data_IF_361862742044
#
_entry.id   IF_361862742044
#
_cell.length_a   1.000
_cell.length_b   1.000
_cell.length_c   1.000
_cell.angle_alpha   90.00
_cell.angle_beta   90.00
_cell.angle_gamma   90.00
#
_symmetry.space_group_name_H-M   'P 1'
#
loop_
_entity.id
_entity.type
_entity.pdbx_description
1 polymer ?
#
# COMPACT_ATOMS: atom_id res chain seq x y z
N UNK A 1 13.77 -30.53 -11.81
CA UNK A 1 12.68 -30.18 -10.94
C UNK A 1 12.12 -31.91 -11.18
N UNK A 2 12.08 -32.10 -10.13
CA UNK A 2 11.59 -33.39 -9.78
C UNK A 2 9.61 -33.21 -9.96
N UNK A 3 8.94 -33.18 -10.71
CA UNK A 3 7.74 -33.37 -10.18
C UNK A 3 7.04 -34.25 -9.92
N UNK A 4 6.68 -34.35 -8.92
CA UNK A 4 5.72 -35.47 -8.14
C UNK A 4 4.56 -35.21 -8.89
N UNK A 5 4.44 -36.58 -9.78
CA UNK A 5 2.78 -36.97 -10.51
C UNK A 5 1.94 -37.37 -9.82
N UNK A 6 1.68 -37.15 -8.24
CA UNK A 6 0.31 -37.23 -7.60
C UNK A 6 -0.12 -35.90 -6.99
N UNK A 7 0.46 -34.93 -7.41
CA UNK A 7 -0.46 -33.52 -6.93
C UNK A 7 -1.71 -33.47 -6.68
N UNK A 8 -2.17 -33.15 -5.17
CA UNK A 8 -3.43 -33.29 -4.75
C UNK A 8 -4.12 -32.13 -5.33
N UNK A 9 -5.62 -31.79 -5.41
CA UNK A 9 -6.36 -30.76 -5.88
C UNK A 9 -6.22 -29.74 -4.91
N UNK A 10 -5.97 -28.85 -5.50
CA UNK A 10 -5.79 -27.27 -4.77
C UNK A 10 -6.77 -26.79 -3.78
N UNK A 11 -6.59 -26.22 -2.78
CA UNK A 11 -7.00 -25.69 -2.21
C UNK A 11 -8.08 -24.11 -2.72
N UNK A 12 -9.23 -23.94 -2.52
CA UNK A 12 -9.80 -22.27 -3.11
C UNK A 12 -8.48 -21.22 -2.59
N UNK A 13 -7.71 -21.27 -1.46
CA UNK A 13 -6.97 -19.87 -1.30
C UNK A 13 -5.22 -20.76 -2.03
N UNK A 14 -5.12 -21.81 -2.35
CA UNK A 14 -4.11 -21.99 -3.51
C UNK A 14 -4.59 -21.63 -5.04
N UNK A 15 -5.91 -21.53 -5.26
CA UNK A 15 -6.31 -21.13 -6.77
C UNK A 15 -6.06 -20.14 -6.60
N UNK A 16 -6.52 -19.08 -5.79
CA UNK A 16 -6.83 -17.96 -5.49
C UNK A 16 -5.13 -17.45 -5.59
N UNK A 17 -3.99 -17.81 -4.48
CA UNK A 17 -2.61 -17.74 -5.27
C UNK A 17 -2.22 -17.90 -6.02
N UNK A 18 -2.70 -18.90 -6.69
CA UNK A 18 -1.97 -19.16 -8.22
C UNK A 18 -2.22 -18.26 -9.13
N UNK A 19 -3.78 -17.69 -9.20
CA UNK A 19 -4.28 -16.56 -10.23
C UNK A 19 -3.27 -15.10 -9.44
N UNK A 20 -3.02 -15.07 -8.47
CA UNK A 20 -2.23 -13.96 -8.10
C UNK A 20 -0.48 -13.85 -8.47
N UNK A 21 0.05 -15.10 -8.64
CA UNK A 21 1.23 -15.16 -8.85
C UNK A 21 1.33 -14.98 -10.82
N UNK A 22 0.37 -15.76 -11.44
CA UNK A 22 0.33 -15.39 -12.82
C UNK A 22 -0.14 -13.74 -12.93
N UNK A 23 -1.15 -13.43 -12.13
CA UNK A 23 -1.31 -12.09 -12.55
C UNK A 23 0.16 -11.26 -12.47
N UNK A 24 0.90 -11.71 -11.60
CA UNK A 24 2.12 -10.81 -10.86
C UNK A 24 3.09 -11.13 -12.01
N UNK A 25 3.25 -12.11 -12.90
CA UNK A 25 4.33 -12.48 -13.85
C UNK A 25 3.84 -11.87 -15.19
N UNK A 26 2.31 -11.55 -15.10
CA UNK A 26 1.51 -10.81 -16.59
C UNK A 26 0.87 -9.87 -16.24
N UNK A 27 1.25 -8.79 -15.60
CA UNK A 27 0.98 -7.45 -15.05
C UNK A 27 0.38 -6.27 -16.14
N UNK A 28 1.33 -6.59 -17.20
CA UNK A 28 1.30 -5.68 -19.37
C UNK A 28 -0.30 -6.61 -19.63
N UNK A 29 -0.47 -7.49 -19.59
CA UNK A 29 -1.62 -8.78 -20.17
C UNK A 29 -2.49 -8.55 -19.11
N UNK A 30 -3.16 -7.62 -19.17
CA UNK A 30 -4.16 -7.41 -18.63
C UNK A 30 -5.37 -6.87 -19.60
N UNK A 31 -6.27 -6.82 -19.56
CA UNK A 31 -8.26 -6.50 -20.29
C UNK A 31 -8.87 -6.79 -19.00
N UNK A 32 -9.50 -5.58 -19.82
CA UNK A 32 -10.93 -4.91 -19.26
C UNK A 32 -12.19 -5.43 -19.76
N UNK A 33 -13.31 -6.18 -19.45
CA UNK A 33 -14.62 -6.27 -20.39
C UNK A 33 -14.93 -4.47 -20.43
N UNK A 34 -15.33 -4.77 -21.67
CA UNK A 34 -16.29 -3.00 -21.64
C UNK A 34 -17.39 -2.68 -21.80
N UNK A 35 -17.89 -2.49 -21.01
CA UNK A 35 -19.44 -1.46 -21.03
C UNK A 35 -19.67 -0.95 -22.37
N UNK A 36 -20.72 -1.62 -23.04
CA UNK A 36 -21.25 -0.63 -23.94
C UNK A 36 -22.04 0.07 -24.10
N UNK A 37 -23.12 0.55 -23.07
CA UNK A 37 -23.28 1.42 -22.52
C UNK A 37 -22.95 2.43 -22.72
N UNK A 38 -21.73 3.29 -23.01
CA UNK A 38 -21.03 4.61 -22.76
C UNK A 38 -21.25 4.63 -23.87
N UNK A 39 -21.11 3.72 -25.32
CA UNK A 39 -20.99 4.33 -26.78
C UNK A 39 -22.63 4.54 -26.99
N UNK A 40 -22.59 6.11 -28.00
CA UNK A 40 -23.45 6.56 -28.55
C UNK A 40 -24.04 5.54 -29.71
N UNK A 41 -23.06 5.74 -30.48
CA UNK A 41 -23.45 4.96 -32.39
C UNK A 41 -23.60 3.73 -31.98
N UNK A 42 -24.57 3.21 -32.46
CA UNK A 42 -24.89 1.52 -32.40
C UNK A 42 -23.86 0.62 -33.46
N UNK A 43 -23.10 0.80 -34.10
CA UNK A 43 -22.06 0.52 -34.88
C UNK A 43 -21.39 0.13 -33.70
N UNK A 44 -20.57 1.13 -32.99
CA UNK A 44 -19.58 1.04 -31.91
C UNK A 44 -19.97 0.27 -30.97
N UNK A 45 -21.16 -0.04 -30.50
CA UNK A 45 -22.30 -0.82 -29.64
C UNK A 45 -22.09 -2.24 -30.71
N UNK A 46 -22.22 -2.49 -31.37
CA UNK A 46 -22.29 -4.18 -31.99
C UNK A 46 -20.24 -4.67 -32.12
N UNK A 47 -19.54 -3.55 -32.28
CA UNK A 47 -17.85 -3.82 -32.26
C UNK A 47 -18.03 -4.04 -30.92
N UNK A 48 -17.86 -3.41 -30.28
CA UNK A 48 -17.61 -3.96 -28.57
C UNK A 48 -18.65 -4.49 -27.58
N UNK A 49 -19.53 -5.13 -28.33
CA UNK A 49 -20.55 -6.39 -28.02
C UNK A 49 -19.33 -7.30 -27.07
N UNK A 50 -19.57 -7.48 -25.94
CA UNK A 50 -18.85 -8.68 -25.36
C UNK A 50 -16.92 -8.87 -25.46
N UNK A 51 -16.41 -7.66 -25.77
CA UNK A 51 -15.12 -7.59 -25.96
C UNK A 51 -14.58 -7.22 -24.96
N UNK A 52 -13.16 -6.91 -24.86
CA UNK A 52 -12.21 -6.53 -23.59
C UNK A 52 -11.31 -5.57 -24.32
N UNK A 53 -11.38 -4.50 -23.66
CA UNK A 53 -10.15 -3.36 -24.12
C UNK A 53 -8.75 -3.96 -23.46
N UNK A 54 -7.56 -4.30 -23.97
CA UNK A 54 -6.28 -4.68 -23.34
C UNK A 54 -5.54 -3.13 -23.64
N UNK A 55 -4.47 -3.42 -22.58
CA UNK A 55 -3.77 -2.00 -22.47
C UNK A 55 -3.40 -2.11 -23.55
N UNK A 56 -2.50 -2.85 -24.60
CA UNK A 56 -1.65 -2.60 -25.81
C UNK A 56 -2.48 -1.90 -27.08
N UNK A 57 -3.46 -2.67 -27.01
CA UNK A 57 -4.55 -2.73 -28.40
C UNK A 57 -5.68 -1.63 -28.62
N UNK A 58 -5.79 -1.41 -29.01
CA UNK A 58 -6.82 -0.50 -29.19
C UNK A 58 -7.93 -1.16 -30.15
N UNK A 59 -8.09 -2.32 -30.76
CA UNK A 59 -8.77 -3.58 -30.89
C UNK A 59 -9.62 -3.90 -30.40
N UNK A 60 -11.03 -4.28 -29.98
CA UNK A 60 -12.04 -5.39 -29.51
C UNK A 60 -11.32 -6.81 -29.58
N UNK A 61 -11.09 -7.45 -27.86
CA UNK A 61 -10.27 -8.55 -28.25
C UNK A 61 -11.32 -9.48 -27.34
N UNK A 62 -12.03 -10.62 -27.85
CA UNK A 62 -12.39 -11.91 -27.37
C UNK A 62 -12.82 -12.88 -26.38
N UNK A 63 -13.04 -13.39 -25.50
CA UNK A 63 -12.98 -14.33 -24.80
C UNK A 63 -13.36 -15.67 -25.82
N UNK A 64 -12.18 -16.53 -26.18
CA UNK A 64 -12.83 -18.07 -27.31
C UNK A 64 -13.80 -18.60 -26.55
N UNK A 65 -14.56 -19.44 -27.59
CA UNK A 65 -16.07 -20.14 -27.03
C UNK A 65 -15.48 -21.05 -25.99
N UNK A 66 -14.38 -21.61 -26.34
CA UNK A 66 -13.74 -22.83 -25.64
C UNK A 66 -13.48 -22.35 -23.95
N UNK A 67 -13.14 -21.28 -23.87
CA UNK A 67 -12.75 -20.51 -22.28
C UNK A 67 -13.88 -20.63 -21.14
N UNK A 68 -13.61 -21.25 -20.45
CA UNK A 68 -14.02 -21.70 -19.21
C UNK A 68 -14.75 -20.65 -18.98
N UNK A 69 -14.37 -18.79 -18.90
CA UNK A 69 -14.69 -17.47 -18.22
C UNK A 69 -15.84 -17.06 -19.26
N UNK A 70 -15.90 -18.16 -20.67
CA UNK A 70 -16.83 -16.80 -21.52
C UNK A 70 -18.46 -17.04 -20.47
N UNK A 71 -18.58 -17.62 -19.64
CA UNK A 71 -20.08 -17.78 -19.30
C UNK A 71 -20.11 -16.77 -18.00
N UNK A 72 -19.37 -16.67 -17.09
CA UNK A 72 -19.03 -15.76 -16.14
C UNK A 72 -18.58 -13.96 -16.46
N UNK A 73 -17.93 -14.03 -17.62
CA UNK A 73 -17.39 -13.06 -18.26
C UNK A 73 -17.11 -12.04 -16.86
N UNK A 74 -16.01 -11.74 -16.57
CA UNK A 74 -15.08 -11.51 -15.40
C UNK A 74 -14.69 -10.14 -15.96
N UNK A 75 -15.06 -8.91 -15.13
CA UNK A 75 -14.88 -7.18 -15.13
C UNK A 75 -13.55 -7.45 -16.05
N UNK A 76 -12.18 -7.99 -14.86
CA UNK A 76 -11.04 -7.74 -15.46
C UNK A 76 -10.30 -9.39 -15.57
N UNK A 77 -9.83 -9.82 -16.61
CA UNK A 77 -8.94 -10.70 -16.62
C UNK A 77 -7.48 -10.97 -16.82
N UNK A 78 -6.72 -11.33 -16.71
CA UNK A 78 -5.18 -11.40 -17.10
C UNK A 78 -5.06 -12.54 -18.11
N UNK A 79 -4.18 -12.50 -19.57
CA UNK A 79 -4.20 -13.27 -20.54
C UNK A 79 -2.82 -13.76 -20.60
N UNK A 80 -2.58 -14.91 -21.48
CA UNK A 80 -0.94 -15.31 -21.85
C UNK A 80 -1.32 -14.69 -23.24
N UNK A 81 -1.54 -14.81 -24.10
CA UNK A 81 -1.42 -14.35 -25.20
C UNK A 81 -2.65 -13.81 -26.18
N UNK A 82 -2.34 -13.57 -26.74
CA UNK A 82 -3.91 -12.79 -28.12
C UNK A 82 -3.43 -13.60 -29.63
N UNK A 83 -4.19 -14.08 -30.35
CA UNK A 83 -3.87 -14.75 -31.65
C UNK A 83 -5.07 -14.20 -32.48
N UNK A 84 -5.06 -13.55 -33.54
CA UNK A 84 -6.24 -13.33 -34.77
C UNK A 84 -6.60 -14.77 -35.68
N UNK A 85 -7.97 -14.35 -35.65
CA UNK A 85 -8.43 -15.39 -36.41
C UNK A 85 -9.29 -14.88 -37.77
N UNK A 86 -10.58 -14.31 -37.67
CA UNK A 86 -11.51 -13.77 -38.46
C UNK A 86 -11.75 -12.55 -37.44
N UNK A 87 -11.76 -12.48 -35.33
CA UNK A 87 -11.24 -11.52 -34.55
C UNK A 87 -10.01 -12.25 -33.77
N UNK A 88 -9.86 -10.78 -32.88
CA UNK A 88 -8.89 -11.02 -31.94
C UNK A 88 -8.93 -11.75 -30.59
N UNK A 89 -8.41 -12.97 -30.13
CA UNK A 89 -9.20 -13.96 -29.14
C UNK A 89 -7.91 -14.17 -28.37
N UNK A 90 -7.92 -13.87 -27.04
CA UNK A 90 -7.21 -13.96 -25.67
C UNK A 90 -7.25 -15.96 -25.53
N UNK A 91 -5.90 -16.16 -25.25
CA UNK A 91 -5.65 -17.29 -24.66
C UNK A 91 -4.95 -17.53 -23.01
N UNK A 92 -5.38 -18.81 -22.44
CA UNK A 92 -4.73 -18.89 -21.10
C UNK A 92 -5.09 -17.42 -20.20
N UNK A 93 -6.72 -17.40 -20.30
CA UNK A 93 -7.32 -16.46 -19.47
C UNK A 93 -7.66 -16.98 -18.49
N UNK A 94 -7.03 -15.82 -17.05
CA UNK A 94 -7.69 -15.82 -15.91
C UNK A 94 -8.34 -14.92 -15.21
N UNK A 95 -9.27 -15.14 -14.41
CA UNK A 95 -10.15 -13.70 -13.50
C UNK A 95 -9.29 -13.15 -13.01
N UNK A 96 -9.07 -11.83 -13.02
CA UNK A 96 -8.18 -10.94 -11.80
C UNK A 96 -9.66 -9.94 -10.62
N UNK A 97 -8.94 -10.00 -9.77
CA UNK A 97 -10.34 -9.32 -8.89
C UNK A 97 -9.29 -7.46 -8.88
N UNK A 98 -10.56 -6.95 -9.15
CA UNK A 98 -9.22 -5.16 -9.20
C UNK A 98 -8.83 -4.81 -8.39
N UNK A 99 -8.83 -4.98 -6.96
CA UNK A 99 -8.35 -4.08 -5.84
C UNK A 99 -6.66 -5.64 -6.16
N UNK A 100 -6.52 -6.53 -6.64
CA UNK A 100 -5.42 -7.01 -7.15
C UNK A 100 -4.41 -6.20 -7.51
N UNK A 101 -4.95 -5.78 -8.75
CA UNK A 101 -3.81 -4.63 -9.63
C UNK A 101 -3.02 -3.40 -9.02
N UNK A 102 -3.43 -2.97 -8.07
CA UNK A 102 -2.41 -1.93 -7.09
C UNK A 102 -1.88 -2.41 -6.37
N UNK A 103 -2.17 -3.73 -6.13
CA UNK A 103 -1.50 -4.45 -5.17
C UNK A 103 -0.18 -5.09 -6.02
N UNK A 104 -0.30 -5.91 -7.54
CA UNK A 104 0.59 -7.08 -7.61
C UNK A 104 1.03 -6.06 -8.70
N UNK A 105 0.86 -5.31 -9.50
CA UNK A 105 1.13 -4.32 -10.77
C UNK A 105 0.90 -2.73 -10.06
N UNK A 106 2.27 -2.16 -9.00
CA UNK A 106 1.98 -0.87 -8.52
C UNK A 106 2.77 0.06 -10.03
N UNK A 107 3.54 -0.38 -10.52
CA UNK A 107 4.36 0.16 -11.45
C UNK A 107 3.31 0.61 -12.49
N UNK A 108 2.10 0.02 -13.02
CA UNK A 108 1.41 0.32 -14.08
C UNK A 108 0.23 0.99 -13.21
N UNK A 109 0.18 1.31 -12.26
CA UNK A 109 -0.79 2.03 -11.35
C UNK A 109 -0.28 3.48 -11.22
N UNK A 110 -1.41 4.84 -11.83
CA UNK A 110 -1.36 6.40 -11.17
C UNK A 110 -2.02 6.24 -10.48
N UNK A 111 -1.06 6.53 -8.88
CA UNK A 111 -1.86 6.25 -7.70
C UNK A 111 -2.08 8.01 -7.32
N UNK A 112 -3.33 8.35 -7.18
CA UNK A 112 -2.94 10.04 -6.59
C UNK A 112 -2.71 10.14 -5.11
N UNK A 113 -2.55 11.80 -4.74
CA UNK A 113 -2.17 11.72 -3.16
C UNK A 113 -3.08 10.75 -2.29
N UNK A 114 -2.55 10.55 -1.34
CA UNK A 114 -3.02 10.47 0.25
C UNK A 114 -4.38 11.10 0.33
N UNK A 115 -5.49 10.14 0.74
CA UNK A 115 -6.99 10.87 1.26
C UNK A 115 -6.91 11.07 2.21
N UNK A 116 -7.24 12.30 2.74
CA UNK A 116 -7.76 12.83 4.37
C UNK A 116 -8.57 11.71 5.16
N UNK A 117 -9.50 10.84 4.68
CA UNK A 117 -10.43 10.44 5.23
C UNK A 117 -10.61 9.71 4.00
N UNK A 118 -10.76 7.84 4.85
CA UNK A 118 -10.14 7.80 6.29
C UNK A 118 -8.04 8.40 6.36
N UNK A 119 -7.87 8.84 7.97
CA UNK A 119 -6.37 9.90 7.57
C UNK A 119 -5.71 8.35 7.81
N UNK A 120 -4.47 8.80 7.09
CA UNK A 120 -3.18 7.49 7.33
C UNK A 120 -3.07 7.34 8.72
N UNK A 121 -2.27 5.95 8.88
CA UNK A 121 -2.55 5.44 10.49
C UNK A 121 -0.76 4.32 10.25
N UNK A 122 -0.59 4.64 11.47
CA UNK A 122 0.62 3.46 11.77
C UNK A 122 0.17 2.01 11.56
N UNK A 123 0.65 0.96 10.64
CA UNK A 123 0.00 -0.29 11.12
C UNK A 123 1.81 -0.97 11.68
N UNK A 124 1.61 -1.83 12.89
CA UNK A 124 2.65 -2.43 13.35
C UNK A 124 2.91 -3.75 13.14
N UNK A 125 2.10 -4.82 11.87
CA UNK A 125 2.93 -5.68 11.35
C UNK A 125 3.03 -5.46 10.38
N UNK A 126 3.34 -4.16 9.41
CA UNK A 126 3.80 -3.74 8.32
C UNK A 126 4.93 -3.03 8.30
N UNK A 127 5.19 -2.72 9.75
CA UNK A 127 5.94 -1.56 10.41
C UNK A 127 6.13 -0.17 9.71
N UNK A 128 5.07 0.34 9.41
CA UNK A 128 4.64 1.55 8.27
C UNK A 128 3.41 2.37 8.71
N UNK A 129 3.91 3.82 8.57
CA UNK A 129 2.41 4.46 7.78
C UNK A 129 1.46 4.32 7.00
N UNK A 130 0.29 3.77 7.04
CA UNK A 130 -0.39 3.52 5.67
C UNK A 130 -1.03 4.55 5.24
N UNK A 131 -1.72 4.74 3.89
CA UNK A 131 -2.71 5.38 4.13
C UNK A 131 -3.69 4.75 2.94
N UNK A 132 -4.73 5.51 2.34
CA UNK A 132 -5.59 5.01 1.41
C UNK A 132 -5.64 6.28 0.02
N UNK A 133 -5.69 5.80 -1.34
CA UNK A 133 -5.09 5.96 -2.29
C UNK A 133 -6.25 6.13 -3.33
N UNK A 134 -6.66 6.75 -4.01
CA UNK A 134 -7.32 6.27 -5.12
C UNK A 134 -6.05 6.11 -6.24
N UNK A 135 -6.50 4.97 -7.12
CA UNK A 135 -5.54 4.72 -8.41
C UNK A 135 -6.30 4.41 -9.67
N UNK A 136 -6.10 5.26 -11.09
CA UNK A 136 -5.89 4.11 -11.87
C UNK A 136 -4.87 3.11 -12.81
N UNK A 137 -5.71 2.48 -13.03
CA UNK A 137 -4.63 1.10 -14.39
C UNK A 137 -4.20 1.10 -15.66
N UNK A 138 -3.40 1.45 -15.96
CA UNK A 138 -2.55 1.22 -17.62
C UNK A 138 -2.96 2.69 -18.06
N UNK A 139 -2.20 2.89 -19.28
CA UNK A 139 -2.21 4.07 -20.07
C UNK A 139 -3.82 4.37 -20.37
N UNK A 140 -4.92 3.49 -20.51
CA UNK A 140 -6.11 3.83 -20.28
C UNK A 140 -6.51 4.57 -19.14
N UNK A 141 -6.04 4.46 -18.49
CA UNK A 141 -6.67 4.82 -17.20
C UNK A 141 -7.96 4.70 -16.71
N UNK A 142 -7.33 3.31 -16.39
CA UNK A 142 -9.11 2.68 -15.58
C UNK A 142 -9.10 2.83 -14.07
N UNK A 143 -10.07 3.52 -14.12
CA UNK A 143 -10.26 3.36 -12.26
C UNK A 143 -10.32 1.78 -11.89
N UNK A 144 -9.41 1.83 -10.53
CA UNK A 144 -9.42 0.87 -9.44
C UNK A 144 -9.90 0.84 -8.42
N UNK A 145 -10.51 0.06 -7.58
CA UNK A 145 -10.61 0.28 -6.08
C UNK A 145 -9.57 1.07 -5.62
N UNK A 146 -10.26 1.54 -4.42
CA UNK A 146 -9.55 2.54 -3.50
C UNK A 146 -8.44 1.24 -2.95
N UNK A 147 -7.27 1.81 -2.62
CA UNK A 147 -5.77 0.96 -2.04
C UNK A 147 -5.78 1.44 -0.76
N UNK A 148 -5.23 0.35 -0.30
CA UNK A 148 -4.19 0.49 0.95
C UNK A 148 -2.38 0.56 0.84
N UNK A 149 -2.20 1.24 0.93
CA UNK A 149 -0.92 1.81 0.50
C UNK A 149 0.14 1.77 1.81
N UNK A 150 1.47 1.59 1.82
CA UNK A 150 2.74 2.70 1.79
C UNK A 150 2.30 4.20 1.59
N UNK A 151 2.85 5.07 3.09
CA UNK A 151 2.49 6.44 2.77
C UNK A 151 3.32 6.71 1.44
N UNK A 152 3.55 7.72 0.80
CA UNK A 152 4.64 8.00 -0.12
C UNK A 152 5.67 9.03 0.45
N UNK A 153 6.63 8.84 -0.06
CA UNK A 153 7.91 9.59 0.71
C UNK A 153 7.99 10.33 0.69
N UNK A 154 8.06 11.40 1.55
CA UNK A 154 8.11 13.02 1.51
C UNK A 154 8.09 13.41 2.88
N UNK A 155 8.21 14.55 3.20
CA UNK A 155 8.03 15.66 3.93
C UNK A 155 6.57 15.47 5.33
N UNK A 156 5.71 14.95 4.66
CA UNK A 156 4.18 14.28 5.18
C UNK A 156 4.67 12.97 5.94
N UNK A 157 5.16 12.14 4.98
CA UNK A 157 5.63 10.79 5.68
C UNK A 157 6.71 10.80 7.16
N UNK A 158 7.44 11.50 7.20
CA UNK A 158 8.21 11.95 8.67
C UNK A 158 7.12 12.77 9.92
N UNK A 159 6.32 13.63 9.44
CA UNK A 159 5.73 14.30 10.20
C UNK A 159 4.42 13.17 10.68
N UNK A 160 3.96 12.45 9.68
CA UNK A 160 2.88 11.48 10.37
C UNK A 160 3.89 10.43 11.07
N UNK A 161 5.44 10.18 10.99
CA UNK A 161 5.53 8.96 11.91
C UNK A 161 5.94 9.62 13.27
N UNK A 162 6.04 10.44 13.07
CA UNK A 162 6.80 11.72 14.11
C UNK A 162 4.86 11.33 15.44
N UNK A 163 4.26 12.14 14.55
CA UNK A 163 3.38 11.86 15.41
C UNK A 163 2.89 10.51 15.57
N UNK A 164 2.74 9.31 15.17
CA UNK A 164 1.96 8.30 15.89
C UNK A 164 3.23 7.77 16.68
N UNK A 165 4.55 8.14 16.10
CA UNK A 165 5.94 7.87 18.00
C UNK A 165 5.39 8.43 18.65
N UNK A 166 4.86 9.59 18.94
CA UNK A 166 4.74 10.63 19.94
C UNK A 166 3.34 9.93 20.69
N UNK A 167 2.12 9.56 19.70
CA UNK A 167 1.42 8.74 20.54
C UNK A 167 1.46 6.97 21.29
N UNK A 168 2.49 6.91 20.78
CA UNK A 168 3.10 5.67 21.09
C UNK A 168 2.47 4.36 20.76
N UNK A 169 2.36 4.71 19.47
CA UNK A 169 1.79 3.68 18.45
C UNK A 169 2.85 3.04 17.83
N UNK A 170 4.35 3.42 18.03
CA UNK A 170 5.00 2.91 17.27
C UNK A 170 5.87 2.32 18.18
N UNK A 171 5.63 2.81 19.65
CA UNK A 171 6.30 2.01 20.80
C UNK A 171 5.68 2.35 22.66
N UNK A 172 5.27 1.15 22.91
CA UNK A 172 4.16 1.05 23.29
C UNK A 172 4.76 1.61 25.02
N UNK A 173 5.96 1.53 25.23
CA UNK A 173 6.62 2.18 26.23
C UNK A 173 7.02 3.82 26.23
N UNK A 174 5.93 4.18 25.46
CA UNK A 174 5.88 5.55 25.64
C UNK A 174 4.37 6.07 25.73
N UNK A 175 3.49 4.96 25.74
CA UNK A 175 2.18 5.37 25.79
C UNK A 175 2.19 6.14 27.12
N UNK A 176 2.78 5.79 28.29
CA UNK A 176 2.56 6.88 29.81
C UNK A 176 2.49 8.33 29.60
N UNK A 177 3.36 8.63 28.74
CA UNK A 177 3.94 10.05 28.36
C UNK A 177 3.03 11.09 27.62
N UNK A 178 2.17 10.26 26.81
CA UNK A 178 1.06 10.65 25.74
C UNK A 178 0.41 12.03 26.62
N UNK A 179 -0.14 11.87 27.77
CA UNK A 179 -1.17 12.45 28.27
C UNK A 179 -0.54 13.83 28.50
N UNK A 180 1.04 13.70 28.67
CA UNK A 180 2.14 15.32 29.24
C UNK A 180 2.38 15.99 27.40
N UNK A 181 2.12 15.13 26.59
CA UNK A 181 2.69 16.08 25.23
C UNK A 181 1.72 16.85 25.09
N UNK A 182 2.21 17.69 24.02
CA UNK A 182 1.63 19.33 23.56
C UNK A 182 0.89 18.42 22.49
N UNK A 183 0.04 18.94 22.34
CA UNK A 183 -0.91 18.58 21.36
C UNK A 183 -0.33 18.16 19.91
N UNK A 184 -0.25 16.99 19.71
CA UNK A 184 0.42 16.46 18.83
C UNK A 184 -0.20 16.59 17.12
N UNK A 185 -1.44 17.22 17.40
CA UNK A 185 -2.32 17.40 16.06
C UNK A 185 -1.49 18.59 15.33
N UNK A 186 -0.48 19.40 15.95
CA UNK A 186 0.56 20.13 15.62
C UNK A 186 1.48 19.91 14.90
N UNK A 187 1.90 18.92 14.91
CA UNK A 187 3.04 18.38 13.88
C UNK A 187 1.64 18.06 12.37
N UNK A 188 0.74 17.65 12.05
CA UNK A 188 0.05 17.53 11.09
C UNK A 188 -0.64 19.22 10.04
N UNK A 189 -1.20 19.85 11.20
CA UNK A 189 -1.89 21.29 10.75
C UNK A 189 -1.11 22.01 10.26
N UNK A 190 -1.14 22.77 9.21
CA UNK A 190 -0.12 24.04 9.29
C UNK A 190 -0.29 25.21 10.31
N UNK A 191 1.22 25.86 10.05
CA UNK A 191 1.60 26.53 11.73
C UNK A 191 0.51 27.33 12.26
N UNK A 192 0.57 26.66 13.73
CA UNK A 192 0.95 27.98 14.98
C UNK A 192 2.73 27.87 14.97
N UNK A 193 3.15 29.27 14.80
CA UNK A 193 4.47 29.95 15.26
C UNK A 193 5.46 29.29 16.13
N UNK A 194 4.03 28.69 17.57
CA UNK A 194 4.61 28.99 18.85
C UNK A 194 5.80 27.24 18.86
N UNK A 195 5.31 26.34 17.90
CA UNK A 195 5.75 25.20 18.13
C UNK A 195 6.69 24.81 17.34
N UNK A 196 6.95 25.87 15.97
CA UNK A 196 7.84 25.46 14.71
C UNK A 196 9.11 24.81 14.76
N UNK A 197 9.98 25.28 15.94
CA UNK A 197 11.18 25.06 16.51
C UNK A 197 11.34 23.57 16.65
N UNK A 198 10.59 23.10 17.44
CA UNK A 198 9.71 21.47 18.03
C UNK A 198 9.60 20.63 16.79
N UNK A 199 9.40 20.97 16.03
CA UNK A 199 8.17 20.48 14.74
C UNK A 199 9.99 20.31 14.00
N UNK A 200 9.96 21.32 13.42
CA UNK A 200 11.69 21.21 13.05
C UNK A 200 12.53 20.66 13.09
N UNK A 201 13.15 20.55 14.48
CA UNK A 201 13.92 19.82 15.09
C UNK A 201 13.63 18.05 15.00
N UNK A 202 12.35 17.54 15.16
CA UNK A 202 12.31 16.38 15.11
C UNK A 202 12.13 16.26 14.02
N UNK A 203 11.33 16.62 12.65
CA UNK A 203 11.50 16.45 11.58
C UNK A 203 12.87 15.91 10.67
N UNK A 204 13.88 17.23 10.75
CA UNK A 204 15.50 17.56 10.81
C UNK A 204 15.84 15.77 11.14
N UNK A 205 15.41 15.70 12.48
CA UNK A 205 16.33 14.50 13.28
C UNK A 205 16.16 13.00 12.47
N UNK A 206 14.67 12.79 12.02
CA UNK A 206 14.22 12.15 11.13
C UNK A 206 14.80 12.04 9.97
N UNK A 207 14.40 13.22 8.64
CA UNK A 207 14.84 13.08 7.81
C UNK A 207 16.67 12.87 7.54
N UNK A 208 17.12 12.73 8.29
CA UNK A 208 18.68 13.28 8.57
C UNK A 208 19.13 11.55 8.42
N UNK A 209 18.44 10.90 9.25
CA UNK A 209 18.89 9.41 9.59
C UNK A 209 17.65 8.46 8.68
N UNK A 210 17.31 8.76 7.78
CA UNK A 210 15.96 8.05 6.75
C UNK A 210 14.64 7.43 8.26
N UNK A 211 14.55 8.09 8.82
CA UNK A 211 13.35 6.70 9.66
C UNK A 211 12.11 7.00 9.91
N UNK A 212 11.59 6.08 9.00
CA UNK A 212 10.06 5.87 8.67
C UNK A 212 9.45 4.85 9.23
N UNK A 213 10.06 4.20 10.26
CA UNK A 213 9.46 2.61 10.26
C UNK A 213 11.12 2.76 11.95
N UNK A 214 9.72 1.53 12.91
CA UNK A 214 10.10 1.01 14.23
C UNK A 214 11.15 0.47 13.94
N UNK A 215 11.69 -0.06 13.03
CA UNK A 215 13.00 -1.20 12.48
C UNK A 215 13.98 -0.04 12.16
N UNK A 216 13.75 0.73 11.61
CA UNK A 216 14.88 1.84 11.00
C UNK A 216 15.08 2.15 12.59
N UNK A 217 14.13 3.11 13.60
CA UNK A 217 14.20 3.66 14.64
C UNK A 217 15.42 2.33 15.34
N UNK A 218 14.92 1.67 15.50
CA UNK A 218 15.27 0.33 16.56
C UNK A 218 17.19 0.39 15.95
N UNK A 219 17.45 0.38 14.91
CA UNK A 219 18.95 0.02 14.23
C UNK A 219 19.79 1.25 14.49
N UNK A 220 19.00 3.16 14.52
CA UNK A 220 19.71 3.77 14.75
C UNK A 220 19.67 4.12 16.38
N UNK A 221 18.77 3.62 17.02
CA UNK A 221 19.79 3.23 18.50
C UNK A 221 20.32 2.81 19.11
N UNK A 222 20.20 1.27 18.54
CA UNK A 222 21.52 0.36 18.89
C UNK A 222 22.78 1.33 18.93
N UNK A 223 22.90 1.82 18.07
CA UNK A 223 24.29 2.79 17.47
C UNK A 223 24.37 4.01 18.29
N UNK A 224 23.24 4.48 18.11
CA UNK A 224 23.01 6.14 19.13
C UNK A 224 22.05 6.20 20.05
N UNK A 225 22.27 5.84 20.84
CA UNK A 225 21.28 5.13 22.60
C UNK A 225 20.32 6.89 22.82
N UNK A 226 20.72 8.11 23.20
CA UNK A 226 20.11 9.26 22.99
C UNK A 226 19.37 9.76 21.55
N UNK A 227 19.71 9.34 20.39
CA UNK A 227 18.83 9.53 19.11
C UNK A 227 17.50 9.96 19.50
N UNK A 228 16.97 11.10 19.26
CA UNK A 228 16.23 11.53 19.49
C UNK A 228 15.30 11.90 20.96
N UNK A 229 16.45 11.48 22.16
CA UNK A 229 15.52 12.05 23.13
C UNK A 229 15.75 13.60 23.24
N UNK A 230 16.44 14.65 22.76
CA UNK A 230 16.36 15.98 22.82
C UNK A 230 14.94 16.42 22.21
N UNK A 231 14.53 15.58 21.17
CA UNK A 231 13.63 15.77 20.23
C UNK A 231 12.22 15.99 20.87
N UNK A 232 12.11 14.68 21.41
CA UNK A 232 10.78 14.15 22.30
C UNK A 232 10.50 14.85 24.01
N UNK A 233 11.90 15.29 24.32
CA UNK A 233 11.90 16.36 25.42
C UNK A 233 11.21 17.15 25.09
N UNK A 234 11.35 18.17 24.01
CA UNK A 234 10.76 19.44 23.44
C UNK A 234 9.08 19.29 23.72
N UNK A 235 8.77 18.12 23.80
CA UNK A 235 7.47 17.98 23.16
C UNK A 235 6.28 17.59 24.26
N UNK A 236 7.36 17.33 25.02
CA UNK A 236 6.79 17.73 26.88
C UNK A 236 6.19 19.00 27.26
N UNK A 237 4.99 19.06 27.66
CA UNK A 237 3.99 20.21 28.23
C UNK A 237 4.89 21.15 29.51
N UNK A 238 5.61 19.89 30.27
CA UNK A 238 6.33 20.42 31.27
C UNK A 238 7.84 19.81 31.65
N UNK A 239 8.67 20.35 32.22
CA UNK A 239 10.09 19.66 32.15
C UNK A 239 9.97 18.67 33.26
N UNK A 240 9.13 18.19 34.70
CA UNK A 240 8.40 17.58 35.40
C UNK A 240 8.85 16.04 34.53
N UNK A 241 8.84 15.74 33.78
CA UNK A 241 8.63 14.60 33.01
C UNK A 241 9.71 14.13 32.10
N UNK A 242 10.73 15.41 32.10
CA UNK A 242 12.08 14.76 31.68
C UNK A 242 13.14 13.87 32.54
N UNK A 243 13.28 13.88 33.67
CA UNK A 243 13.78 12.73 33.99
C UNK A 243 13.20 11.52 33.73
N UNK A 244 12.02 11.31 33.60
CA UNK A 244 11.39 9.97 33.29
C UNK A 244 11.35 9.51 32.24
N UNK A 245 11.51 10.50 30.89
CA UNK A 245 11.92 10.12 29.98
C UNK A 245 13.25 9.44 29.52
N UNK A 246 14.19 10.10 30.39
CA UNK A 246 15.63 9.94 30.23
C UNK A 246 15.69 8.22 30.94
N UNK A 247 15.22 7.77 32.13
CA UNK A 247 14.82 6.94 32.30
C UNK A 247 14.78 5.71 31.84
N UNK A 248 13.17 5.84 30.58
CA UNK A 248 13.06 5.17 29.62
C UNK A 248 13.86 4.71 28.32
N UNK A 249 14.52 5.86 28.27
CA UNK A 249 15.34 6.27 26.67
C UNK A 249 16.60 4.84 26.78
N UNK A 250 16.44 4.74 25.62
CA UNK A 250 16.01 4.38 24.48
C UNK A 250 14.99 3.41 24.42
N UNK A 251 13.35 3.11 24.38
CA UNK A 251 12.78 2.57 24.38
C UNK A 251 12.76 1.21 23.17
N UNK A 252 13.98 0.67 23.69
CA UNK A 252 14.26 -0.60 22.42
C UNK A 252 12.86 -2.07 23.39
N UNK A 253 12.29 -2.62 22.84
CA UNK A 253 11.53 -3.60 23.09
C UNK A 253 12.61 -5.03 23.84
N UNK A 254 12.66 -5.03 25.03
CA UNK A 254 13.25 -5.92 25.47
C UNK A 254 12.74 -7.13 24.68
N UNK A 255 13.92 -8.29 23.87
CA UNK A 255 13.56 -9.32 23.27
C UNK A 255 12.87 -10.19 24.13
N UNK A 256 11.46 -10.33 24.04
CA UNK A 256 10.95 -11.45 24.72
C UNK A 256 11.38 -12.82 24.48
N UNK A 257 12.51 -13.18 25.38
CA UNK A 257 13.17 -14.46 25.06
C UNK A 257 12.32 -15.59 24.79
N UNK A 258 11.94 -16.20 23.66
CA UNK A 258 10.87 -17.42 23.42
C UNK A 258 11.64 -18.56 23.96
N UNK A 259 12.50 -18.70 24.61
CA UNK A 259 13.18 -19.91 25.21
C UNK A 259 12.85 -20.26 26.65
N UNK A 260 11.12 -19.41 27.27
CA UNK A 260 10.59 -19.86 28.59
C UNK A 260 9.10 -19.76 28.33
N UNK A 261 8.46 -20.53 26.96
CA UNK A 261 7.43 -20.99 27.09
C UNK A 261 7.31 -22.40 26.69
#
# INVERSE_FOLDING_TARGET
VLMDPSLKMPSRDQCCALRQVVLSGSVDRVARRVDTSHFKEPEDKIKWKHSYRTIELEEPVFLPNSSVLKIDKPEWVAYQDIFETHKMFMRGVIAVEPHWLSKFAPLLCNFAPPLDKPAPFYDSEKDSVMCYRNATFARADWEVPRCLVPHPAGQDLYARFAYHLLKGEVCPDLLPLVDYLIDTLTLLRPLALRYQNQKDAMLRALKVCDVTSRSKLIKVWKKRPNYLLREYCMWLSDGSHEAVVKKIWPPIPKEKNEWLA
#
